data_IF_469720692193
#
_entry.id   IF_469720692193
#
_cell.length_a   1.000
_cell.length_b   1.000
_cell.length_c   1.000
_cell.angle_alpha   90.00
_cell.angle_beta   90.00
_cell.angle_gamma   90.00
#
_symmetry.space_group_name_H-M   'P 1'
#
loop_
_entity.id
_entity.type
_entity.pdbx_description
1 polymer ?
#
# COMPACT_ATOMS: atom_id res chain seq x y z
N UNK A 1 6.04 57.65 69.90
CA UNK A 1 6.53 57.98 68.71
C UNK A 1 6.25 56.25 68.52
N UNK A 2 4.98 55.79 68.20
CA UNK A 2 4.92 54.01 68.18
C UNK A 2 4.50 53.26 67.07
N UNK A 3 5.47 52.97 66.24
CA UNK A 3 5.73 53.14 64.67
C UNK A 3 4.77 51.16 64.56
N UNK A 4 3.31 51.65 64.00
CA UNK A 4 2.68 50.44 63.95
C UNK A 4 2.69 49.55 63.05
N UNK A 5 3.84 48.37 62.71
CA UNK A 5 4.18 48.11 61.28
C UNK A 5 2.68 47.01 61.00
N UNK A 6 2.14 46.72 60.27
CA UNK A 6 1.57 46.09 59.41
C UNK A 6 2.00 45.28 58.40
N UNK A 7 2.01 43.68 58.99
CA UNK A 7 2.78 42.83 58.13
C UNK A 7 1.78 42.52 57.06
N UNK A 8 1.83 42.28 55.72
CA UNK A 8 0.94 41.98 54.58
C UNK A 8 1.25 40.69 54.63
N UNK A 9 -0.29 40.47 55.17
CA UNK A 9 -0.98 38.62 55.08
C UNK A 9 -0.74 38.10 54.02
N UNK A 10 0.05 37.48 53.62
CA UNK A 10 0.62 37.02 52.18
C UNK A 10 -0.61 35.64 52.40
N UNK A 11 -1.85 35.39 51.73
CA UNK A 11 -2.63 35.13 51.36
C UNK A 11 -2.48 33.77 50.54
N UNK A 12 -1.69 32.44 50.45
CA UNK A 12 -1.53 32.18 49.55
C UNK A 12 -3.25 31.62 48.74
N UNK A 13 -2.98 31.86 47.38
CA UNK A 13 -4.14 31.82 46.61
C UNK A 13 -3.77 30.20 46.21
N UNK A 14 -4.34 29.19 47.09
CA UNK A 14 -3.66 27.70 46.43
C UNK A 14 -4.08 27.50 45.24
N UNK A 15 -3.40 27.50 44.18
CA UNK A 15 -3.03 27.73 42.81
C UNK A 15 -3.92 26.65 42.58
N UNK A 16 -5.07 26.45 42.64
CA UNK A 16 -5.82 25.23 42.13
C UNK A 16 -6.06 24.98 40.36
N UNK A 17 -4.94 24.69 39.76
CA UNK A 17 -4.99 24.35 38.15
C UNK A 17 -6.72 23.59 38.11
N UNK A 18 -7.46 24.00 37.53
CA UNK A 18 -8.83 23.77 36.75
C UNK A 18 -8.43 22.63 36.20
N UNK A 19 -9.39 21.63 36.87
CA UNK A 19 -9.00 20.13 36.24
C UNK A 19 -9.10 20.05 34.81
N UNK A 20 -10.21 21.26 34.59
CA UNK A 20 -9.82 21.23 32.84
C UNK A 20 -9.32 21.78 32.15
N UNK A 21 -8.24 22.39 32.61
CA UNK A 21 -6.77 22.67 31.56
C UNK A 21 -5.74 21.35 31.67
N UNK A 22 -5.54 20.74 32.92
CA UNK A 22 -5.38 19.39 33.00
C UNK A 22 -5.78 18.57 32.08
N UNK A 23 -7.14 18.18 32.07
CA UNK A 23 -7.55 17.60 30.85
C UNK A 23 -7.59 17.69 29.64
N UNK A 24 -7.32 19.36 29.37
CA UNK A 24 -7.26 20.09 27.59
C UNK A 24 -5.73 19.45 27.30
N UNK A 25 -4.90 19.44 28.20
CA UNK A 25 -3.64 19.11 27.94
C UNK A 25 -2.67 17.74 27.76
N UNK A 26 -3.90 17.50 28.45
CA UNK A 26 -3.80 15.50 28.15
C UNK A 26 -4.43 15.17 26.84
N UNK A 27 -5.63 15.66 26.73
CA UNK A 27 -5.91 15.43 25.07
C UNK A 27 -5.39 16.10 24.44
N UNK A 28 -4.91 17.26 24.19
CA UNK A 28 -3.98 17.49 23.25
C UNK A 28 -2.61 17.04 23.20
N UNK A 29 -2.04 16.43 24.50
CA UNK A 29 -0.97 15.39 23.99
C UNK A 29 -1.28 13.96 23.41
N UNK A 30 -2.67 13.67 23.09
CA UNK A 30 -2.84 12.20 22.69
C UNK A 30 -3.34 13.08 21.12
N UNK A 31 -3.73 13.61 21.03
CA UNK A 31 -3.88 14.25 19.63
C UNK A 31 -2.63 13.88 19.15
N UNK A 32 -1.66 14.73 19.56
CA UNK A 32 0.00 15.08 19.43
C UNK A 32 0.71 13.83 19.13
N UNK A 33 0.45 13.53 20.25
CA UNK A 33 0.68 11.33 19.38
C UNK A 33 0.30 10.40 18.52
N UNK A 34 -0.72 10.82 18.40
CA UNK A 34 -1.99 10.16 17.36
C UNK A 34 -1.25 10.74 15.95
N UNK A 35 -0.99 11.89 16.11
CA UNK A 35 -0.82 12.82 14.58
C UNK A 35 0.84 13.12 13.93
N UNK A 36 1.81 12.25 15.17
CA UNK A 36 3.06 12.19 15.02
C UNK A 36 3.53 10.54 14.81
N UNK A 37 2.11 9.76 15.48
CA UNK A 37 2.69 8.07 16.27
C UNK A 37 2.28 7.57 14.15
N UNK A 38 1.79 8.15 13.27
CA UNK A 38 1.76 7.38 12.22
C UNK A 38 2.94 7.24 11.47
N UNK A 39 3.72 6.32 11.91
CA UNK A 39 4.45 5.99 10.90
C UNK A 39 4.02 4.73 9.64
N UNK A 40 4.25 5.65 8.37
CA UNK A 40 3.96 4.65 7.44
C UNK A 40 4.74 4.07 7.27
N UNK A 41 4.65 2.59 7.10
CA UNK A 41 5.51 1.52 6.30
C UNK A 41 5.76 1.96 5.04
N UNK A 42 7.39 2.40 5.17
CA UNK A 42 7.53 2.45 3.59
C UNK A 42 6.86 1.28 2.89
N UNK A 43 6.35 1.41 1.42
CA UNK A 43 6.05 0.76 0.44
C UNK A 43 7.50 -0.03 -0.10
N UNK A 44 7.66 -1.13 0.58
CA UNK A 44 8.79 -1.92 -0.07
C UNK A 44 8.78 -2.09 -1.28
N UNK A 45 8.32 -1.54 -2.82
CA UNK A 45 8.81 -2.64 -4.00
C UNK A 45 9.83 -2.72 -3.90
N UNK A 46 10.56 -3.19 -3.37
CA UNK A 46 11.73 -3.94 -3.95
C UNK A 46 11.72 -5.13 -4.59
N UNK A 47 12.34 -4.75 -5.69
CA UNK A 47 12.73 -6.25 -6.44
C UNK A 47 13.44 -6.86 -5.78
N UNK A 48 13.72 -7.91 -4.93
CA UNK A 48 14.73 -8.36 -4.45
C UNK A 48 15.12 -9.28 -5.54
N UNK A 49 14.72 -10.25 -6.64
CA UNK A 49 14.72 -10.77 -7.47
C UNK A 49 14.39 -10.34 -9.06
N UNK A 50 14.66 -10.00 -10.08
CA UNK A 50 14.10 -9.61 -11.77
C UNK A 50 13.69 -10.70 -12.00
N UNK A 51 14.33 -11.93 -11.67
CA UNK A 51 14.56 -13.59 -12.40
C UNK A 51 14.19 -14.28 -11.48
N UNK A 52 13.11 -14.24 -10.45
CA UNK A 52 12.85 -15.44 -10.15
C UNK A 52 11.84 -16.16 -10.67
N UNK A 53 12.58 -17.48 -11.24
CA UNK A 53 11.75 -19.00 -11.75
C UNK A 53 9.74 -18.31 -12.06
N UNK A 54 9.75 -18.13 -12.78
CA UNK A 54 8.14 -18.05 -13.09
C UNK A 54 7.68 -19.71 -13.62
N UNK A 55 6.67 -19.89 -12.95
CA UNK A 55 6.35 -21.05 -13.88
C UNK A 55 6.21 -21.22 -15.25
N UNK A 56 6.73 -21.89 -16.03
CA UNK A 56 6.42 -22.27 -17.34
C UNK A 56 5.31 -22.16 -17.96
N UNK A 57 4.97 -21.64 -18.66
CA UNK A 57 3.55 -21.44 -18.97
C UNK A 57 3.19 -22.35 -20.52
N UNK A 58 1.97 -23.20 -20.50
CA UNK A 58 2.05 -24.11 -21.75
C UNK A 58 1.47 -23.54 -22.57
N UNK A 59 1.89 -23.47 -23.79
CA UNK A 59 1.46 -22.90 -25.14
C UNK A 59 1.41 -23.93 -25.98
N UNK A 60 1.14 -24.03 -27.14
CA UNK A 60 1.09 -25.19 -28.15
C UNK A 60 2.69 -25.16 -28.94
N UNK A 61 2.82 -25.97 -29.95
CA UNK A 61 4.32 -26.51 -30.48
C UNK A 61 4.90 -25.77 -31.64
N UNK A 62 6.10 -25.31 -31.30
CA UNK A 62 7.21 -24.27 -31.88
C UNK A 62 6.43 -22.95 -32.40
N UNK A 63 6.25 -22.61 -30.84
CA UNK A 63 6.07 -20.41 -30.98
C UNK A 63 7.08 -20.12 -31.50
N UNK A 64 6.32 -19.18 -32.82
CA UNK A 64 6.94 -18.52 -33.70
C UNK A 64 7.39 -16.82 -33.22
N UNK A 65 5.91 -16.65 -32.31
CA UNK A 65 5.86 -14.82 -32.09
C UNK A 65 5.19 -15.07 -30.67
N UNK A 66 5.37 -13.47 -30.94
CA UNK A 66 4.28 -13.29 -29.68
C UNK A 66 4.26 -11.48 -30.16
N UNK A 67 2.48 -11.50 -29.08
CA UNK A 67 2.69 -9.78 -29.12
C UNK A 67 1.54 -9.75 -27.86
N UNK A 68 1.56 -8.38 -27.04
CA UNK A 68 1.30 -8.19 -25.96
C UNK A 68 -0.22 -7.16 -26.33
N UNK A 69 -1.15 -7.34 -25.48
CA UNK A 69 -2.47 -6.46 -25.75
C UNK A 69 -3.42 -6.41 -24.63
N UNK A 70 -4.63 -5.82 -24.56
CA UNK A 70 -5.84 -6.08 -24.06
C UNK A 70 -6.85 -6.75 -24.75
N UNK A 71 -6.65 -8.18 -24.52
CA UNK A 71 -7.44 -9.05 -25.55
C UNK A 71 -8.72 -9.55 -24.69
N UNK A 72 -8.91 -9.44 -23.71
CA UNK A 72 -10.57 -10.01 -23.27
C UNK A 72 -11.38 -8.87 -22.49
N UNK A 73 -10.62 -7.44 -22.98
CA UNK A 73 -11.18 -6.32 -22.46
C UNK A 73 -11.15 -6.21 -20.92
N UNK A 74 -9.91 -6.35 -20.12
CA UNK A 74 -9.98 -5.92 -18.71
C UNK A 74 -8.22 -5.20 -18.42
N UNK A 75 -7.54 -4.91 -17.56
CA UNK A 75 -7.06 -3.92 -17.15
C UNK A 75 -5.31 -4.37 -17.10
N UNK A 76 -5.73 -5.47 -17.31
CA UNK A 76 -4.15 -6.88 -17.25
C UNK A 76 -3.98 -7.06 -18.60
N UNK A 77 -2.08 -7.21 -18.64
CA UNK A 77 -1.56 -7.22 -20.23
C UNK A 77 -1.52 -8.28 -20.28
N UNK A 78 -2.20 -9.37 -21.26
CA UNK A 78 -2.46 -10.73 -21.86
C UNK A 78 -1.22 -10.44 -22.92
N UNK A 79 -0.74 -11.77 -22.87
CA UNK A 79 0.30 -12.32 -24.39
C UNK A 79 -0.77 -13.05 -25.17
N UNK A 80 -0.59 -12.99 -27.11
CA UNK A 80 -1.09 -13.88 -27.48
C UNK A 80 0.48 -14.55 -28.57
N UNK A 81 0.52 -15.73 -28.13
CA UNK A 81 1.44 -16.69 -29.15
C UNK A 81 1.02 -17.08 -30.32
N UNK A 82 1.37 -17.30 -31.62
CA UNK A 82 1.13 -18.45 -32.61
C UNK A 82 2.09 -19.88 -32.56
N UNK A 83 1.57 -20.66 -32.39
CA UNK A 83 2.05 -21.70 -32.30
C UNK A 83 2.34 -22.46 -34.36
N UNK A 84 3.53 -22.14 -34.22
CA UNK A 84 3.72 -22.78 -35.81
C UNK A 84 3.46 -23.82 -36.38
N UNK A 85 3.62 -24.90 -35.68
CA UNK A 85 4.13 -26.38 -35.68
C UNK A 85 2.35 -26.84 -35.73
N UNK A 86 1.43 -26.61 -34.81
CA UNK A 86 0.30 -26.73 -34.34
C UNK A 86 -0.95 -26.08 -35.29
N UNK A 87 -0.62 -24.87 -36.17
CA UNK A 87 -1.52 -23.98 -36.51
C UNK A 87 -2.56 -23.33 -35.74
N UNK A 88 -2.23 -22.95 -34.17
CA UNK A 88 -2.81 -22.15 -33.22
C UNK A 88 -2.62 -21.02 -32.88
N UNK A 89 -3.29 -20.66 -31.67
CA UNK A 89 -2.98 -19.09 -31.55
C UNK A 89 -3.27 -20.08 -29.80
N UNK A 90 -2.23 -19.42 -28.75
CA UNK A 90 -2.46 -19.53 -27.66
C UNK A 90 -2.75 -18.59 -26.97
N UNK A 91 -3.49 -18.14 -26.18
CA UNK A 91 -3.71 -16.60 -25.03
C UNK A 91 -3.60 -16.86 -23.97
N UNK A 92 -2.64 -16.14 -23.18
CA UNK A 92 -2.35 -16.36 -22.03
C UNK A 92 -3.01 -15.00 -21.55
N UNK A 93 -3.58 -15.05 -20.46
CA UNK A 93 -4.74 -13.80 -19.70
C UNK A 93 -3.84 -13.29 -19.01
N UNK A 94 -3.70 -12.05 -18.83
CA UNK A 94 -3.15 -11.55 -17.27
C UNK A 94 -3.91 -11.23 -16.23
N UNK A 95 -3.36 -11.26 -15.10
CA UNK A 95 -4.20 -11.09 -14.01
C UNK A 95 -3.41 -9.95 -12.93
N UNK A 96 -4.46 -9.69 -11.94
CA UNK A 96 -3.76 -8.40 -10.93
C UNK A 96 -2.39 -8.93 -10.29
N UNK A 97 -2.06 -9.85 -10.18
CA UNK A 97 -0.65 -10.63 -10.06
C UNK A 97 0.34 -10.34 -11.08
N UNK A 98 -0.04 -10.41 -12.11
CA UNK A 98 0.62 -10.55 -13.36
C UNK A 98 1.20 -12.03 -13.68
N UNK A 99 0.29 -12.68 -13.31
CA UNK A 99 0.38 -14.32 -13.80
C UNK A 99 -0.06 -14.28 -14.95
N UNK A 100 0.23 -14.88 -16.29
CA UNK A 100 -0.67 -15.07 -17.12
C UNK A 100 -0.70 -16.59 -17.07
N UNK A 101 -2.26 -16.71 -17.43
CA UNK A 101 -2.71 -18.14 -17.60
C UNK A 101 -3.31 -18.43 -18.80
N UNK A 102 -2.52 -20.03 -19.16
CA UNK A 102 -3.39 -20.37 -20.64
C UNK A 102 -4.71 -20.64 -20.89
N UNK A 103 -5.29 -19.69 -21.55
CA UNK A 103 -6.33 -20.43 -22.28
C UNK A 103 -6.55 -21.03 -23.20
N UNK A 104 -7.18 -22.61 -23.63
CA UNK A 104 -7.03 -23.19 -24.73
C UNK A 104 -6.68 -23.02 -25.97
N UNK A 105 -5.92 -23.63 -26.51
CA UNK A 105 -5.89 -22.95 -28.19
C UNK A 105 -7.22 -22.77 -28.41
N UNK A 106 -7.18 -21.42 -29.19
CA UNK A 106 -8.39 -21.30 -30.05
C UNK A 106 -8.41 -22.03 -31.76
N UNK A 107 -9.02 -22.95 -31.75
CA UNK A 107 -8.63 -23.51 -33.14
C UNK A 107 -9.72 -22.75 -34.16
N UNK A 108 -8.96 -21.99 -34.93
CA UNK A 108 -9.52 -21.06 -35.85
C UNK A 108 -9.18 -22.61 -37.33
N UNK A 109 -10.94 -22.56 -37.36
CA UNK A 109 -10.97 -23.54 -38.90
C UNK A 109 -11.38 -22.07 -39.83
#
# INVERSE_FOLDING_TARGET
LFIHIRRPFYRKKRFMIPTCLLLTLLIAAVVIGVILGTKSKPAKYVCDNPFEPFDAVDTGNFPSSSVLGYFDNDTYIDVAIANSNDNTVSLLLGDKEQILRSTRPAIGQ
#
